data_IF_585574884808
#
_entry.id   IF_585574884808
#
_cell.length_a   1.000
_cell.length_b   1.000
_cell.length_c   1.000
_cell.angle_alpha   90.00
_cell.angle_beta   90.00
_cell.angle_gamma   90.00
#
_symmetry.space_group_name_H-M   'P 1'
#
loop_
_entity.id
_entity.type
_entity.pdbx_description
1 polymer ?
#
# COMPACT_ATOMS: atom_id res chain seq x y z
N UNK A 1 -5.55 24.23 -0.96
CA UNK A 1 -6.22 22.79 -0.42
C UNK A 1 -5.53 22.19 0.12
N UNK A 2 -5.97 21.39 1.50
CA UNK A 2 -5.22 20.63 2.40
C UNK A 2 -5.28 19.43 1.84
N UNK A 3 -3.85 18.94 1.90
CA UNK A 3 -3.99 17.36 1.19
C UNK A 3 -4.62 16.58 1.99
N UNK A 4 -5.53 15.97 1.76
CA UNK A 4 -6.39 14.59 2.23
C UNK A 4 -5.57 13.47 2.37
N UNK A 5 -5.35 13.36 3.53
CA UNK A 5 -4.53 11.61 3.63
C UNK A 5 -5.85 10.13 3.16
N UNK A 6 -4.89 9.87 2.10
CA UNK A 6 -6.31 8.83 1.53
C UNK A 6 -5.35 7.57 1.74
N UNK A 7 -4.47 6.98 2.07
CA UNK A 7 -3.82 5.69 1.92
C UNK A 7 -2.62 5.70 3.08
N UNK A 8 -2.44 4.43 3.54
CA UNK A 8 -1.55 4.18 4.50
C UNK A 8 -0.54 3.07 3.53
N UNK A 9 1.11 3.32 3.36
CA UNK A 9 1.53 2.35 2.65
C UNK A 9 3.14 1.79 4.36
N UNK A 10 2.62 0.58 4.19
CA UNK A 10 3.46 -0.20 5.03
C UNK A 10 4.29 -1.18 4.56
N UNK A 11 6.06 -0.89 4.57
CA UNK A 11 6.73 -1.68 3.97
C UNK A 11 6.48 -3.45 5.26
N UNK A 12 6.67 -4.18 4.38
CA UNK A 12 6.89 -5.52 4.80
C UNK A 12 7.83 -5.75 6.00
N UNK A 13 8.72 -5.72 5.26
CA UNK A 13 10.30 -5.64 6.27
C UNK A 13 9.96 -4.64 7.63
N UNK A 14 9.42 -3.56 7.54
CA UNK A 14 10.12 -2.98 9.18
C UNK A 14 8.76 -3.60 9.51
N UNK A 15 7.29 -4.25 9.04
CA UNK A 15 6.55 -4.48 9.85
C UNK A 15 7.43 -5.97 10.84
N UNK A 16 8.05 -6.40 9.99
CA UNK A 16 8.65 -7.62 10.15
C UNK A 16 10.01 -7.55 11.46
N UNK A 17 10.29 -6.35 11.19
CA UNK A 17 12.10 -5.71 11.74
C UNK A 17 10.90 -5.17 13.01
N UNK A 18 10.35 -4.20 13.13
CA UNK A 18 9.55 -3.35 14.34
C UNK A 18 8.50 -3.86 15.35
N UNK A 19 7.36 -4.49 14.42
CA UNK A 19 6.16 -5.04 15.36
C UNK A 19 6.94 -6.59 15.85
N UNK A 20 5.62 -6.52 16.91
CA UNK A 20 5.79 -7.78 18.13
C UNK A 20 5.02 -8.20 16.80
N UNK A 21 4.55 -10.13 17.43
CA UNK A 21 3.48 -10.92 17.20
C UNK A 21 2.70 -10.93 17.29
N UNK A 22 2.33 -9.99 18.56
CA UNK A 22 0.79 -9.37 19.18
C UNK A 22 0.19 -8.33 17.92
N UNK A 23 1.37 -7.51 17.87
CA UNK A 23 1.28 -5.95 16.96
C UNK A 23 0.75 -6.02 15.31
N UNK A 24 1.55 -7.35 15.00
CA UNK A 24 1.44 -8.03 13.69
C UNK A 24 0.21 -8.85 13.47
N UNK A 25 -0.22 -9.94 14.42
CA UNK A 25 -2.12 -10.15 15.00
C UNK A 25 -3.33 -9.11 15.26
N UNK A 26 -2.97 -8.24 15.37
CA UNK A 26 -3.89 -7.31 15.43
C UNK A 26 -3.80 -6.27 14.23
N UNK A 27 -2.98 -6.40 13.59
CA UNK A 27 -2.89 -5.46 12.13
C UNK A 27 -3.04 -6.17 10.92
N UNK A 28 -3.24 -7.58 11.50
CA UNK A 28 -3.98 -8.68 10.66
C UNK A 28 -5.45 -8.41 10.88
N UNK A 29 -6.30 -8.08 12.01
CA UNK A 29 -7.43 -8.08 12.39
C UNK A 29 -8.07 -7.05 11.95
N UNK A 30 -7.28 -6.00 12.17
CA UNK A 30 -7.83 -4.33 11.87
C UNK A 30 -8.38 -4.82 10.04
N UNK A 31 -6.98 -5.20 9.63
CA UNK A 31 -7.28 -5.27 8.18
C UNK A 31 -7.83 -6.14 7.23
N UNK A 32 -8.01 -7.41 8.41
CA UNK A 32 -8.94 -8.14 7.52
C UNK A 32 -10.68 -7.57 8.19
N UNK A 33 -10.94 -6.30 9.33
CA UNK A 33 -12.06 -5.91 9.40
C UNK A 33 -12.48 -4.90 7.93
N UNK A 34 -11.57 -4.21 7.85
CA UNK A 34 -11.83 -3.43 6.56
C UNK A 34 -11.87 -4.14 5.35
N UNK A 35 -11.77 -5.72 4.82
CA UNK A 35 -11.71 -6.25 4.04
C UNK A 35 -13.40 -6.99 3.55
N UNK A 36 -13.92 -7.28 5.03
CA UNK A 36 -15.33 -7.84 4.94
C UNK A 36 -15.78 -6.22 4.71
N UNK A 37 -15.50 -5.48 4.86
CA UNK A 37 -16.42 -4.18 4.85
C UNK A 37 -16.53 -3.88 3.34
N UNK A 38 -15.39 -3.85 2.67
CA UNK A 38 -15.31 -3.59 1.22
C UNK A 38 -16.33 -4.87 0.84
N UNK A 39 -16.45 -6.10 1.13
CA UNK A 39 -16.86 -7.17 0.21
C UNK A 39 -18.77 -6.47 0.49
N UNK A 40 -18.66 -6.64 2.09
CA UNK A 40 -20.29 -6.01 2.07
C UNK A 40 -20.68 -5.02 1.25
N UNK A 41 -20.29 -3.82 1.17
CA UNK A 41 -20.49 -2.67 -0.11
C UNK A 41 -20.17 -3.46 -1.61
N UNK A 42 -20.19 -4.84 -1.69
CA UNK A 42 -19.72 -5.11 -3.05
C UNK A 42 -18.53 -4.72 -4.05
N UNK A 43 -17.53 -4.80 -3.07
CA UNK A 43 -16.56 -3.87 -3.20
C UNK A 43 -15.22 -4.82 -3.22
N UNK A 44 -14.09 -5.14 -4.39
CA UNK A 44 -13.00 -6.25 -4.13
C UNK A 44 -12.33 -5.67 -2.94
N UNK A 45 -11.94 -7.12 -1.89
CA UNK A 45 -12.08 -7.12 -1.04
C UNK A 45 -10.64 -6.31 -0.41
N UNK A 46 -9.41 -6.79 -1.10
CA UNK A 46 -8.10 -6.44 -1.36
C UNK A 46 -8.01 -5.35 -2.78
N UNK A 47 -7.27 -3.92 -2.22
CA UNK A 47 -7.34 -3.39 -3.06
C UNK A 47 -5.91 -3.63 -3.79
N UNK A 48 -5.93 -3.68 -4.95
CA UNK A 48 -3.91 -3.81 -5.28
C UNK A 48 -3.66 -1.94 -6.39
N UNK A 49 -2.59 -1.75 -5.87
CA UNK A 49 -2.47 -0.76 -5.98
C UNK A 49 -0.82 -0.67 -6.40
N UNK A 50 -0.63 -0.11 -7.88
CA UNK A 50 0.91 0.36 -8.29
C UNK A 50 1.70 1.42 -7.42
N UNK A 51 2.63 0.82 -6.56
CA UNK A 51 3.28 1.79 -5.67
C UNK A 51 4.42 1.68 -6.00
N UNK A 52 5.14 2.88 -6.17
CA UNK A 52 6.54 3.17 -6.45
C UNK A 52 7.16 3.68 -5.25
N UNK A 53 7.82 3.13 -4.37
CA UNK A 53 9.00 3.42 -3.38
C UNK A 53 10.26 5.01 -3.87
N UNK A 54 9.75 6.32 -3.35
CA UNK A 54 10.24 7.00 -3.71
C UNK A 54 12.15 7.28 -3.36
N UNK A 55 12.12 6.17 -2.42
CA UNK A 55 13.15 6.09 -1.64
C UNK A 55 14.63 5.25 -2.43
N UNK A 56 13.83 4.32 -3.24
CA UNK A 56 14.57 3.66 -3.92
C UNK A 56 15.14 4.15 -4.97
N UNK A 57 16.36 3.33 -5.58
CA UNK A 57 16.75 4.23 -7.05
C UNK A 57 16.65 4.02 -8.04
N UNK A 58 15.45 3.59 -8.50
CA UNK A 58 14.59 3.08 -9.59
C UNK A 58 13.48 4.12 -9.37
N UNK A 59 13.19 4.95 -8.82
CA UNK A 59 11.79 5.85 -8.67
C UNK A 59 11.82 6.20 -9.25
N UNK A 60 13.27 7.30 -10.12
CA UNK A 60 12.93 8.38 -11.18
C UNK A 60 12.81 7.60 -12.45
N UNK A 61 12.95 6.32 -12.78
CA UNK A 61 12.89 5.77 -14.04
C UNK A 61 11.49 5.29 -14.05
N UNK A 62 11.12 4.83 -12.93
CA UNK A 62 9.54 5.08 -13.16
C UNK A 62 8.56 5.52 -13.51
N UNK A 63 8.51 6.82 -12.91
CA UNK A 63 8.52 8.24 -13.00
C UNK A 63 8.09 8.78 -14.35
N UNK A 64 9.87 8.68 -15.02
CA UNK A 64 10.18 8.71 -16.28
C UNK A 64 9.26 7.95 -17.08
N UNK A 65 9.14 6.81 -16.91
CA UNK A 65 7.93 5.69 -17.79
C UNK A 65 6.73 5.99 -18.08
N UNK A 66 6.49 6.32 -16.42
CA UNK A 66 4.97 6.85 -16.48
C UNK A 66 4.49 8.42 -17.33
N UNK A 67 5.50 9.05 -17.30
CA UNK A 67 4.92 10.25 -17.86
C UNK A 67 4.94 10.55 -18.97
N UNK A 68 6.31 9.73 -20.14
CA UNK A 68 7.18 9.58 -21.23
C UNK A 68 6.17 8.78 -22.11
N UNK A 69 5.27 7.62 -21.61
CA UNK A 69 5.15 6.38 -22.09
C UNK A 69 6.45 4.79 -22.40
N UNK A 70 6.51 3.86 -22.00
CA UNK A 70 7.39 3.15 -22.06
C UNK A 70 7.55 2.56 -23.29
N UNK A 71 8.39 3.32 -24.09
CA UNK A 71 9.12 2.78 -25.46
C UNK A 71 9.60 1.29 -25.05
N UNK A 72 8.55 0.38 -26.17
CA UNK A 72 8.82 -0.76 -26.34
C UNK A 72 10.00 -1.37 -27.13
#
# INVERSE_FOLDING_TARGET
MTKKDTHIVLKMDDIRKYLSDEQICELNNISQTIQNGREKDGKNKCNEYYICNVDEPYSDKVFDIILKGGKE
#
